data_IF_588867606925
#
_entry.id   IF_588867606925
#
_cell.length_a   1.000
_cell.length_b   1.000
_cell.length_c   1.000
_cell.angle_alpha   90.00
_cell.angle_beta   90.00
_cell.angle_gamma   90.00
#
_symmetry.space_group_name_H-M   'P 1'
#
loop_
_entity.id
_entity.type
_entity.pdbx_description
1 polymer ?
#
# COMPACT_ATOMS: atom_id res chain seq x y z
N UNK A 1 4.54 12.26 28.14
CA UNK A 1 6.26 11.93 27.56
C UNK A 1 5.98 11.21 25.75
N UNK A 2 6.78 11.75 25.29
CA UNK A 2 7.30 11.16 23.96
C UNK A 2 8.08 9.95 24.20
N UNK A 3 7.52 9.21 22.87
CA UNK A 3 8.30 8.26 22.52
C UNK A 3 9.41 8.24 21.34
N UNK A 4 10.83 7.98 21.13
CA UNK A 4 11.97 8.11 20.17
C UNK A 4 11.10 7.25 19.61
N UNK A 5 10.54 6.22 19.88
CA UNK A 5 9.96 4.66 19.19
C UNK A 5 8.98 4.59 18.51
N UNK A 6 7.93 6.20 18.58
CA UNK A 6 7.18 5.98 18.29
C UNK A 6 7.34 7.48 17.00
N UNK A 7 6.43 6.73 15.84
CA UNK A 7 6.13 8.08 15.06
C UNK A 7 4.56 7.95 13.91
N UNK A 8 4.84 9.36 13.59
CA UNK A 8 2.98 9.26 13.46
C UNK A 8 3.77 9.94 11.69
N UNK A 9 2.24 9.11 10.71
CA UNK A 9 2.14 9.37 9.34
C UNK A 9 0.84 9.39 9.08
N UNK A 10 0.56 10.67 8.31
CA UNK A 10 -1.07 10.53 8.00
C UNK A 10 -1.13 10.96 6.52
N UNK A 11 -2.42 10.82 6.31
CA UNK A 11 -2.63 11.14 4.71
C UNK A 11 -4.07 10.15 4.15
N UNK A 12 -4.41 10.76 2.79
CA UNK A 12 -6.10 10.43 2.65
C UNK A 12 -5.67 8.98 2.12
N UNK A 13 -4.46 8.48 1.49
CA UNK A 13 -4.05 7.43 1.10
C UNK A 13 -4.90 6.69 0.20
N UNK A 14 -5.89 8.11 -0.57
CA UNK A 14 -6.76 7.20 -2.18
C UNK A 14 -5.91 6.75 -2.84
N UNK A 15 -6.63 5.55 -3.36
CA UNK A 15 -5.79 5.01 -4.18
C UNK A 15 -4.30 4.02 -3.55
N UNK A 16 -4.37 3.64 -2.04
CA UNK A 16 -3.01 3.03 -1.67
C UNK A 16 -1.95 2.26 -2.31
N UNK A 17 -1.09 2.68 -2.77
CA UNK A 17 -0.08 1.96 -3.89
C UNK A 17 1.20 2.23 -3.19
N UNK A 18 2.08 1.29 -3.94
CA UNK A 18 3.39 1.10 -3.22
C UNK A 18 3.99 2.26 -3.18
N UNK A 19 3.50 3.48 -3.67
CA UNK A 19 4.80 4.83 -3.25
C UNK A 19 3.80 4.88 -2.14
N UNK A 20 2.46 4.80 -1.64
CA UNK A 20 2.53 5.12 -0.24
C UNK A 20 3.11 3.89 0.98
N UNK A 21 3.16 2.83 0.02
CA UNK A 21 3.64 2.24 1.18
C UNK A 21 4.96 1.95 1.06
N UNK A 22 5.75 2.78 0.46
CA UNK A 22 7.44 3.18 0.27
C UNK A 22 7.54 4.30 1.03
N UNK A 23 6.72 5.11 1.53
CA UNK A 23 6.80 6.34 2.47
C UNK A 23 6.38 5.57 4.12
N UNK A 24 5.61 4.65 4.16
CA UNK A 24 5.17 4.14 5.19
C UNK A 24 6.51 3.04 5.65
N UNK A 25 7.12 2.37 4.73
CA UNK A 25 8.67 1.83 4.99
C UNK A 25 9.61 2.94 5.41
N UNK A 26 9.36 4.31 4.79
CA UNK A 26 10.79 5.03 5.08
C UNK A 26 10.20 5.57 6.41
N UNK A 27 8.90 5.94 6.49
CA UNK A 27 8.55 6.33 8.34
C UNK A 27 9.42 5.52 9.29
N UNK A 28 8.68 4.13 9.19
CA UNK A 28 9.11 3.01 9.96
C UNK A 28 10.92 2.76 9.89
N UNK A 29 11.77 3.10 8.56
CA UNK A 29 12.96 2.96 8.94
C UNK A 29 13.73 4.65 9.87
N UNK A 30 12.60 5.45 9.60
CA UNK A 30 13.78 6.58 10.70
C UNK A 30 13.53 6.30 11.94
N UNK A 31 13.13 5.10 12.52
CA UNK A 31 12.68 4.97 13.98
C UNK A 31 14.07 3.69 14.11
N UNK A 32 14.94 4.08 15.67
CA UNK A 32 16.14 3.41 15.49
C UNK A 32 15.85 1.62 15.69
N UNK A 33 16.51 1.21 15.19
CA UNK A 33 16.13 -0.43 15.55
C UNK A 33 16.61 -0.45 16.95
N UNK A 34 15.69 -1.22 17.70
CA UNK A 34 15.85 -1.48 19.03
C UNK A 34 15.24 -3.19 19.61
N UNK A 35 16.05 -3.58 20.57
CA UNK A 35 14.94 -5.00 21.15
C UNK A 35 13.58 -4.24 21.78
N UNK A 36 13.67 -2.95 22.04
CA UNK A 36 12.57 -2.80 22.47
C UNK A 36 11.31 -2.41 21.35
N UNK A 37 9.94 -2.44 21.59
CA UNK A 37 8.89 -2.52 20.75
C UNK A 37 9.05 -0.79 19.80
N UNK A 38 8.36 -0.79 19.01
CA UNK A 38 7.93 0.53 18.30
C UNK A 38 7.00 0.54 18.04
N UNK A 39 7.21 1.62 17.21
CA UNK A 39 5.24 1.95 16.51
C UNK A 39 5.25 3.16 15.57
N UNK A 40 4.88 2.32 14.24
CA UNK A 40 4.67 3.44 13.37
C UNK A 40 3.01 3.47 13.08
N UNK A 41 2.45 4.47 13.84
CA UNK A 41 0.84 5.14 13.57
C UNK A 41 0.26 5.54 12.17
N UNK A 42 -0.52 5.36 11.61
CA UNK A 42 -0.71 5.82 10.12
C UNK A 42 -2.37 6.27 10.62
N UNK A 43 -2.60 7.64 10.71
CA UNK A 43 -3.47 8.65 10.71
C UNK A 43 -4.23 8.74 8.73
N UNK A 44 -5.36 8.33 9.19
CA UNK A 44 -6.06 8.14 7.76
C UNK A 44 -7.64 9.27 8.25
N UNK A 45 -7.33 10.34 6.95
CA UNK A 45 -8.47 11.35 6.95
C UNK A 45 -9.52 10.61 6.35
N UNK A 46 -10.80 10.97 7.00
CA UNK A 46 -12.41 11.00 6.76
C UNK A 46 -12.56 11.43 5.75
N UNK A 47 -13.64 10.90 4.56
CA UNK A 47 -13.95 11.33 3.80
C UNK A 47 -14.96 13.13 3.55
N UNK A 48 -15.80 12.84 5.09
CA UNK A 48 -15.56 14.23 5.09
C UNK A 48 -14.43 15.27 5.29
N UNK A 49 -13.32 14.82 6.19
CA UNK A 49 -12.47 15.93 6.20
C UNK A 49 -11.50 16.08 4.89
N UNK A 50 -11.58 14.89 4.04
CA UNK A 50 -10.57 15.54 2.59
C UNK A 50 -12.02 16.23 1.46
N UNK A 51 -12.72 16.10 1.84
CA UNK A 51 -14.22 16.79 1.12
C UNK A 51 -13.99 18.41 1.03
N UNK A 52 -13.86 18.47 2.66
CA UNK A 52 -14.00 19.74 2.90
C UNK A 52 -12.35 20.44 2.48
N UNK A 53 -11.13 19.77 2.60
CA UNK A 53 -9.77 20.50 2.08
C UNK A 53 -9.87 20.46 0.40
N UNK A 54 -9.97 19.23 0.21
CA UNK A 54 -9.53 19.04 -1.14
C UNK A 54 -10.71 19.67 -2.43
N UNK A 55 -12.41 20.02 -1.44
CA UNK A 55 -13.38 20.62 -2.58
C UNK A 55 -14.35 19.24 -2.87
N UNK A 56 -13.82 18.00 -2.40
CA UNK A 56 -14.40 17.11 -3.18
C UNK A 56 -13.77 15.60 -2.38
N UNK A 57 -14.88 14.79 -2.42
CA UNK A 57 -14.74 13.34 -2.09
C UNK A 57 -13.60 12.16 -2.84
N UNK A 58 -12.65 11.42 -2.08
CA UNK A 58 -11.85 10.52 -2.55
C UNK A 58 -12.59 9.69 -3.42
N UNK A 59 -11.84 8.73 -3.78
CA UNK A 59 -12.03 7.58 -4.59
C UNK A 59 -12.68 6.50 -3.91
N UNK A 60 -11.80 5.92 -3.31
CA UNK A 60 -11.70 4.96 -2.05
C UNK A 60 -12.34 5.77 -1.10
N UNK A 61 -13.55 4.96 -0.64
CA UNK A 61 -14.55 4.88 0.79
C UNK A 61 -13.07 4.78 2.11
N UNK A 62 -13.71 5.83 2.90
CA UNK A 62 -12.66 5.18 4.16
C UNK A 62 -12.05 4.36 4.79
N UNK A 63 -13.96 3.64 4.81
CA UNK A 63 -13.30 1.96 5.13
C UNK A 63 -12.23 1.04 4.50
N UNK A 64 -12.08 1.17 3.27
CA UNK A 64 -11.73 0.42 2.00
C UNK A 64 -10.00 1.10 2.52
N UNK A 65 -10.03 2.68 2.67
CA UNK A 65 -9.02 3.08 3.04
C UNK A 65 -8.08 2.42 4.16
N UNK A 66 -8.44 2.72 5.41
CA UNK A 66 -8.41 2.32 6.67
C UNK A 66 -7.83 0.89 6.28
N UNK A 67 -8.83 0.14 5.59
CA UNK A 67 -8.89 -1.47 5.72
C UNK A 67 -7.53 -1.79 4.60
N UNK A 68 -6.98 -0.94 3.92
CA UNK A 68 -5.39 -1.08 3.33
C UNK A 68 -4.45 -0.92 4.01
N UNK A 69 -4.77 0.52 4.83
CA UNK A 69 -3.49 1.02 5.90
C UNK A 69 -2.85 -0.04 6.23
N UNK A 70 -3.80 -0.59 7.04
CA UNK A 70 -3.98 -1.60 8.41
C UNK A 70 -3.12 -2.75 7.88
N UNK A 71 -3.35 -3.47 6.78
CA UNK A 71 -2.61 -4.55 5.95
C UNK A 71 -1.24 -4.02 5.56
N UNK A 72 -0.61 -2.69 5.44
CA UNK A 72 0.68 -2.06 4.69
C UNK A 72 1.49 -3.25 6.50
N UNK A 73 2.22 -3.55 6.09
CA UNK A 73 3.51 -4.07 6.90
C UNK A 73 3.97 -3.56 8.08
N UNK A 74 4.34 -2.41 7.38
CA UNK A 74 5.05 -1.42 8.47
C UNK A 74 4.71 -0.55 9.41
N UNK A 75 2.83 -0.54 8.95
CA UNK A 75 2.39 0.47 10.32
C UNK A 75 1.92 -0.89 11.00
N UNK A 76 1.85 -0.30 12.59
CA UNK A 76 1.26 -1.09 13.60
C UNK A 76 -0.09 -0.70 13.62
N UNK A 77 -0.64 0.45 13.55
CA UNK A 77 -1.40 1.13 14.31
C UNK A 77 -2.38 1.92 13.11
N UNK A 78 -3.53 1.96 12.93
CA UNK A 78 -4.47 2.86 11.86
C UNK A 78 -5.18 3.84 13.08
N UNK A 79 -4.85 4.99 12.53
CA UNK A 79 -5.89 6.23 13.57
C UNK A 79 -7.00 6.54 12.35
N UNK A 80 -8.29 6.10 13.01
CA UNK A 80 -9.38 6.36 11.61
C UNK A 80 -9.50 7.73 12.26
N UNK A 81 -10.09 8.75 10.83
CA UNK A 81 -10.58 9.65 11.37
C UNK A 81 -9.40 11.34 11.83
N UNK A 82 -8.57 10.70 11.38
CA UNK A 82 -7.50 11.74 11.64
C UNK A 82 -7.30 13.22 11.13
N UNK A 83 -7.42 13.97 11.90
CA UNK A 83 -7.49 15.21 11.17
C UNK A 83 -6.62 15.80 10.03
N UNK A 84 -7.03 16.49 9.19
CA UNK A 84 -5.95 16.74 7.71
C UNK A 84 -4.89 17.76 8.06
N UNK A 85 -4.96 18.39 9.04
CA UNK A 85 -3.75 19.12 9.23
C UNK A 85 -3.28 18.78 10.74
N UNK A 86 -2.05 18.57 11.19
CA UNK A 86 -1.46 17.50 12.29
C UNK A 86 -1.20 18.38 13.12
N UNK A 87 -1.73 18.57 13.94
CA UNK A 87 -1.41 19.99 15.19
C UNK A 87 -0.18 18.56 16.40
N UNK A 88 0.43 19.68 16.86
CA UNK A 88 1.09 19.10 17.72
C UNK A 88 0.78 18.47 19.02
N UNK A 89 -0.96 18.46 19.02
CA UNK A 89 -1.52 18.17 20.11
C UNK A 89 -1.99 16.68 19.42
N UNK A 90 -2.14 16.06 18.16
CA UNK A 90 -1.88 14.64 18.09
C UNK A 90 -0.84 14.06 18.21
N UNK A 91 0.35 14.32 17.65
CA UNK A 91 1.44 14.23 17.93
C UNK A 91 2.04 13.63 19.47
N UNK A 92 1.46 14.67 20.71
CA UNK A 92 1.45 14.51 21.67
C UNK A 92 0.20 13.31 22.44
N UNK A 93 -0.75 13.42 22.03
CA UNK A 93 -1.77 12.21 22.53
C UNK A 93 -1.30 11.04 21.91
N UNK A 94 -0.99 10.61 20.69
CA UNK A 94 -0.60 9.26 20.63
C UNK A 94 1.52 8.74 21.39
N UNK A 95 1.98 9.80 21.68
CA UNK A 95 3.62 9.86 22.59
C UNK A 95 4.79 10.39 21.16
N UNK A 96 4.08 10.16 19.89
CA UNK A 96 5.19 10.44 18.44
C UNK A 96 6.17 11.33 18.61
N UNK A 97 7.09 11.09 18.41
CA UNK A 97 8.54 12.48 18.60
C UNK A 97 8.21 13.29 17.48
N UNK A 98 7.82 12.53 15.83
CA UNK A 98 7.70 13.51 14.94
C UNK A 98 6.61 12.98 13.94
N UNK A 99 5.73 13.88 13.30
CA UNK A 99 5.15 12.94 11.83
C UNK A 99 6.49 13.01 10.49
N UNK A 100 6.52 12.10 9.81
CA UNK A 100 6.96 11.54 8.57
C UNK A 100 5.85 12.14 7.46
N UNK A 101 6.82 12.52 6.76
CA UNK A 101 5.75 13.03 5.37
C UNK A 101 6.80 13.62 3.90
N UNK A 102 6.03 13.02 2.84
CA UNK A 102 6.99 13.50 1.86
C UNK A 102 7.58 14.80 1.32
N UNK A 103 7.93 15.03 0.83
CA UNK A 103 8.56 16.55 0.60
C UNK A 103 7.79 17.51 -0.47
N UNK A 104 6.18 16.85 -0.97
CA UNK A 104 5.11 18.09 -1.57
C UNK A 104 4.58 18.61 -0.49
N UNK A 105 4.65 20.35 -1.13
CA UNK A 105 4.13 20.80 -0.06
C UNK A 105 2.57 20.40 -0.09
N UNK A 106 1.45 20.84 1.27
CA UNK A 106 0.48 20.26 1.42
C UNK A 106 -0.03 21.69 2.08
N UNK A 107 -1.01 22.31 1.34
CA UNK A 107 -1.57 23.49 2.04
C UNK A 107 -3.06 22.99 2.38
N UNK A 108 -4.01 23.38 3.68
CA UNK A 108 -4.90 23.20 3.95
C UNK A 108 -6.22 24.26 3.17
N UNK A 109 -7.41 24.43 3.25
CA UNK A 109 -8.26 25.08 2.27
C UNK A 109 -8.06 26.66 2.50
N UNK A 110 -7.69 26.96 3.17
CA UNK A 110 -6.91 28.68 3.68
C UNK A 110 -5.79 28.59 2.68
N UNK A 111 -5.02 27.89 2.51
CA UNK A 111 -3.71 28.03 1.64
C UNK A 111 -2.28 27.96 2.52
N UNK A 112 -2.72 27.30 3.80
CA UNK A 112 -1.30 27.46 4.94
C UNK A 112 -0.83 26.19 4.53
N UNK A 113 0.56 25.79 5.48
CA UNK A 113 1.14 24.99 5.13
C UNK A 113 0.73 23.55 6.52
N UNK A 114 0.30 22.81 5.67
CA UNK A 114 -0.48 21.50 7.33
C UNK A 114 0.57 21.07 8.08
N UNK A 115 1.85 21.64 8.20
CA UNK A 115 2.37 21.33 8.78
C UNK A 115 3.43 22.19 9.16
N UNK A 116 3.02 23.60 9.42
CA UNK A 116 3.89 24.78 10.16
C UNK A 116 4.29 24.35 11.11
N UNK A 117 3.30 24.20 11.96
CA UNK A 117 3.29 24.83 13.69
C UNK A 117 4.45 22.92 14.02
N UNK A 118 4.55 22.12 13.28
CA UNK A 118 5.01 20.91 13.71
C UNK A 118 6.20 21.13 13.38
N UNK A 119 6.44 21.35 12.51
CA UNK A 119 8.28 22.19 11.39
C UNK A 119 8.69 23.38 12.75
N UNK A 120 8.13 23.90 12.68
CA UNK A 120 8.75 24.58 13.73
C UNK A 120 8.88 24.76 15.06
N UNK A 121 8.34 23.28 15.93
CA UNK A 121 8.69 22.58 16.81
C UNK A 121 10.32 21.35 16.58
N UNK A 122 10.39 21.12 15.48
CA UNK A 122 11.78 20.45 14.44
C UNK A 122 10.89 18.83 15.02
N UNK A 123 9.52 18.67 14.75
CA UNK A 123 8.69 17.79 14.72
C UNK A 123 8.30 16.98 13.58
N UNK A 124 9.40 17.22 12.40
CA UNK A 124 8.93 16.83 11.07
C UNK A 124 9.97 16.40 10.57
N UNK A 125 10.04 15.55 9.64
CA UNK A 125 10.55 14.78 9.01
C UNK A 125 10.45 14.18 7.24
N UNK A 126 11.30 14.44 6.93
CA UNK A 126 10.60 13.91 5.51
C UNK A 126 11.66 12.91 4.68
N UNK A 127 10.46 12.31 4.08
CA UNK A 127 10.64 11.31 3.20
C UNK A 127 10.90 10.81 1.24
N UNK A 128 11.93 10.64 0.80
CA UNK A 128 11.81 10.66 -0.42
C UNK A 128 10.26 9.90 -1.15
N UNK A 129 9.83 11.20 -2.04
CA UNK A 129 8.73 10.48 -2.81
C UNK A 129 9.42 9.12 -3.87
N UNK A 130 8.49 8.78 -4.41
CA UNK A 130 8.07 7.45 -4.82
C UNK A 130 8.03 8.04 -6.55
N UNK A 131 9.13 7.09 -7.37
CA UNK A 131 8.99 8.14 -8.64
C UNK A 131 8.29 6.72 -9.60
N UNK A 132 7.41 7.19 -10.43
CA UNK A 132 7.05 5.94 -11.39
C UNK A 132 5.48 6.18 -10.68
N UNK A 133 4.73 6.66 -9.69
CA UNK A 133 3.47 6.19 -9.85
C UNK A 133 2.61 7.56 -8.63
N UNK A 134 1.37 7.71 -9.00
CA UNK A 134 1.05 8.61 -8.44
C UNK A 134 -0.55 8.54 -8.48
N UNK A 135 -1.37 8.70 -7.45
CA UNK A 135 -2.76 8.64 -8.02
C UNK A 135 -3.26 9.53 -9.20
N UNK A 136 -2.57 10.73 -9.20
CA UNK A 136 -2.80 11.58 -10.47
C UNK A 136 -2.61 11.01 -12.09
N UNK A 137 -1.56 10.00 -12.18
CA UNK A 137 -1.18 9.20 -13.05
C UNK A 137 -1.79 7.70 -13.21
N UNK A 138 -2.44 6.92 -12.20
CA UNK A 138 -3.50 6.13 -11.84
C UNK A 138 -5.17 6.48 -12.46
N UNK A 139 -5.21 7.69 -12.65
CA UNK A 139 -6.61 7.98 -12.44
C UNK A 139 -6.53 8.12 -14.21
N UNK A 140 -5.16 8.96 -14.43
CA UNK A 140 -5.18 8.89 -15.95
C UNK A 140 -4.84 7.82 -16.75
N UNK A 141 -4.61 6.41 -16.49
CA UNK A 141 -4.59 5.46 -17.15
C UNK A 141 -5.77 5.31 -17.08
N UNK A 142 -6.89 4.90 -15.57
CA UNK A 142 -8.36 4.78 -16.11
C UNK A 142 -9.14 5.65 -16.48
N UNK A 143 -8.68 6.89 -17.27
CA UNK A 143 -9.27 7.64 -18.17
C UNK A 143 -9.59 7.51 -19.26
N UNK A 144 -7.81 7.39 -19.60
CA UNK A 144 -7.86 7.27 -21.28
C UNK A 144 -8.15 5.90 -21.29
N UNK A 145 -8.54 5.16 -20.34
CA UNK A 145 -8.37 3.32 -20.70
C UNK A 145 -7.16 2.73 -21.24
N UNK A 146 -6.01 3.56 -21.10
CA UNK A 146 -4.36 3.06 -21.47
C UNK A 146 -3.88 2.05 -20.60
N UNK A 147 -3.10 1.12 -20.96
CA UNK A 147 -2.09 0.47 -20.58
C UNK A 147 -1.08 1.29 -19.89
N UNK A 148 -0.04 1.06 -18.99
CA UNK A 148 0.71 1.90 -17.89
C UNK A 148 1.71 1.93 -19.12
N UNK A 149 1.64 3.70 -19.32
CA UNK A 149 2.63 4.32 -20.84
C UNK A 149 4.08 3.86 -20.71
N UNK A 150 4.60 3.37 -19.69
CA UNK A 150 6.21 2.81 -19.05
C UNK A 150 6.43 1.81 -20.05
N UNK A 151 7.69 1.66 -20.58
CA UNK A 151 8.29 0.50 -20.50
C UNK A 151 8.31 -0.04 -19.29
N UNK A 152 7.98 -1.44 -19.49
CA UNK A 152 7.92 -2.58 -18.50
C UNK A 152 9.81 -2.14 -17.57
N UNK A 153 10.29 -1.48 -16.67
CA UNK A 153 10.99 -1.58 -16.07
C UNK A 153 11.32 -2.59 -14.91
N UNK A 154 12.54 -3.74 -15.40
CA UNK A 154 12.66 -5.05 -15.11
C UNK A 154 12.22 -4.77 -12.97
N UNK A 155 11.73 -5.21 -12.40
CA UNK A 155 11.55 -5.08 -10.98
C UNK A 155 13.12 -5.55 -10.50
N UNK A 156 13.79 -4.68 -10.11
CA UNK A 156 15.33 -4.57 -9.54
C UNK A 156 15.21 -5.52 -8.29
N UNK A 157 16.23 -6.46 -8.27
CA UNK A 157 16.37 -7.07 -6.87
C UNK A 157 16.25 -6.79 -5.58
N UNK A 158 16.94 -5.44 -5.81
CA UNK A 158 17.47 -4.55 -4.67
C UNK A 158 15.86 -3.76 -3.98
N UNK A 159 15.23 -3.31 -5.49
CA UNK A 159 13.51 -2.88 -4.74
C UNK A 159 12.87 -4.06 -4.00
N UNK A 160 13.05 -5.29 -4.52
CA UNK A 160 11.98 -6.51 -4.41
C UNK A 160 12.65 -6.53 -2.86
N UNK A 161 14.17 -6.25 -2.36
CA UNK A 161 14.50 -6.59 -0.96
C UNK A 161 13.95 -5.69 -0.07
N UNK A 162 13.83 -4.24 -0.67
CA UNK A 162 13.56 -3.72 0.65
C UNK A 162 11.70 -3.52 0.71
N UNK A 163 11.09 -4.10 -0.30
CA UNK A 163 10.04 -4.26 -0.25
C UNK A 163 9.10 -6.07 0.34
N UNK A 164 10.77 -7.00 0.54
CA UNK A 164 10.43 -8.14 1.32
C UNK A 164 10.83 -7.58 2.78
N UNK A 165 11.07 -6.78 3.33
CA UNK A 165 11.82 -6.31 4.91
C UNK A 165 10.44 -6.55 5.64
N UNK A 166 11.03 -7.46 6.42
CA UNK A 166 9.60 -7.33 8.02
C UNK A 166 9.12 -6.23 8.35
N UNK A 167 8.21 -6.09 9.26
CA UNK A 167 7.12 -4.86 10.21
C UNK A 167 8.34 -4.18 10.82
N UNK A 168 10.11 -4.83 11.07
CA UNK A 168 10.87 -3.77 11.65
C UNK A 168 11.34 -2.45 10.35
N UNK A 169 11.37 -3.27 9.33
CA UNK A 169 11.86 -2.68 7.84
C UNK A 169 12.92 -2.26 7.54
N UNK A 170 13.60 -3.64 8.29
CA UNK A 170 15.22 -3.83 7.79
C UNK A 170 15.54 -5.20 7.98
N UNK A 171 14.93 -6.34 8.54
CA UNK A 171 15.33 -7.38 8.49
C UNK A 171 14.37 -7.89 7.34
N UNK A 172 15.00 -9.35 7.05
CA UNK A 172 14.45 -9.66 5.59
C UNK A 172 13.13 -10.74 6.02
N UNK A 173 12.10 -11.06 5.17
CA UNK A 173 10.83 -11.40 5.66
C UNK A 173 10.28 -12.29 4.29
N UNK A 174 9.47 -11.84 3.58
CA UNK A 174 9.08 -11.94 2.34
C UNK A 174 10.13 -12.86 1.50
N UNK A 175 9.72 -13.97 1.04
CA UNK A 175 10.49 -15.04 0.22
C UNK A 175 9.76 -13.74 -1.18
N UNK A 176 10.71 -14.19 -2.31
CA UNK A 176 10.37 -13.70 -3.56
C UNK A 176 10.98 -14.80 -4.58
N UNK A 177 10.43 -15.27 -5.17
CA UNK A 177 10.77 -16.01 -6.37
C UNK A 177 10.09 -15.96 -7.90
N UNK A 178 10.96 -16.03 -9.01
CA UNK A 178 10.65 -15.69 -10.60
C UNK A 178 10.53 -17.17 -11.00
N UNK A 179 9.09 -17.32 -11.38
CA UNK A 179 8.23 -18.40 -12.35
C UNK A 179 7.97 -19.65 -11.66
N UNK A 180 8.84 -19.88 -10.37
CA UNK A 180 8.96 -21.16 -9.59
C UNK A 180 9.47 -21.18 -8.59
N UNK A 181 9.25 -21.95 -7.48
CA UNK A 181 9.63 -21.94 -6.03
C UNK A 181 11.08 -22.27 -6.07
N UNK A 182 11.99 -22.26 -6.96
CA UNK A 182 13.30 -22.84 -7.06
C UNK A 182 14.31 -21.77 -7.45
N UNK A 183 13.61 -20.66 -8.28
CA UNK A 183 13.79 -19.55 -8.64
C UNK A 183 13.96 -18.37 -8.07
N UNK A 184 14.71 -18.62 -6.67
CA UNK A 184 14.80 -17.85 -5.62
C UNK A 184 15.61 -15.47 -6.24
N UNK A 185 15.02 -14.88 -5.85
CA UNK A 185 15.22 -13.51 -6.29
C UNK A 185 15.69 -12.92 -5.00
N UNK A 186 15.06 -13.02 -3.78
CA UNK A 186 15.04 -12.28 -2.63
C UNK A 186 14.74 -13.60 -1.60
N UNK A 187 15.64 -13.60 -0.61
CA UNK A 187 15.48 -14.77 0.71
C UNK A 187 14.92 -13.72 1.56
N UNK A 188 14.16 -14.95 2.12
CA UNK A 188 12.99 -14.56 3.31
C UNK A 188 13.76 -14.22 4.45
N UNK A 189 12.77 -14.53 5.42
CA UNK A 189 13.68 -14.46 7.16
C UNK A 189 13.35 -15.85 7.89
N UNK A 190 12.98 -16.48 6.89
CA UNK A 190 12.44 -18.14 7.77
C UNK A 190 12.91 -18.63 7.05
N UNK A 191 13.03 -20.20 7.22
CA UNK A 191 13.48 -21.67 6.41
C UNK A 191 12.24 -21.49 5.56
N UNK A 192 12.35 -21.75 4.01
CA UNK A 192 11.21 -22.32 3.28
C UNK A 192 10.66 -23.26 3.02
N UNK A 193 9.51 -23.67 3.54
CA UNK A 193 9.04 -25.06 3.29
C UNK A 193 7.56 -25.07 1.98
N UNK A 194 8.03 -25.35 0.62
CA UNK A 194 6.67 -25.96 -0.09
C UNK A 194 5.80 -26.19 0.84
N UNK A 195 6.02 -27.44 1.27
CA UNK A 195 4.68 -28.35 2.02
C UNK A 195 4.20 -27.51 2.96
N UNK A 196 4.54 -26.47 3.78
CA UNK A 196 3.37 -25.52 4.49
C UNK A 196 3.11 -24.43 4.11
N UNK A 197 3.02 -24.36 2.82
CA UNK A 197 2.34 -23.02 1.58
C UNK A 197 1.54 -23.07 1.31
N UNK A 198 0.68 -22.25 0.90
CA UNK A 198 -1.13 -22.43 0.63
C UNK A 198 -0.66 -21.39 -0.54
N UNK A 199 -1.17 -21.81 -1.72
CA UNK A 199 -1.19 -20.96 -2.60
C UNK A 199 -2.28 -19.98 -3.74
N UNK A 200 -1.85 -19.12 -3.70
CA UNK A 200 -3.10 -17.93 -4.18
C UNK A 200 -2.69 -17.29 -5.38
N UNK A 201 -3.40 -17.48 -6.85
CA UNK A 201 -2.76 -16.68 -7.95
C UNK A 201 -3.96 -15.32 -8.06
N UNK A 202 -3.70 -14.46 -8.76
CA UNK A 202 -4.45 -13.25 -9.31
C UNK A 202 -3.76 -12.44 -9.96
N UNK A 203 -4.24 -11.37 -10.55
CA UNK A 203 -3.65 -10.27 -11.76
C UNK A 203 -3.49 -9.00 -10.42
N UNK A 204 -3.93 -9.41 -9.25
CA UNK A 204 -4.23 -8.20 -7.81
C UNK A 204 -3.72 -7.01 -8.80
N UNK A 205 -4.44 -6.50 -9.74
CA UNK A 205 -4.68 -4.82 -10.27
C UNK A 205 -5.08 -3.65 -8.84
N UNK A 206 -4.66 -2.96 -9.36
CA UNK A 206 -4.47 -1.88 -8.52
C UNK A 206 -5.01 -1.99 -6.96
N UNK A 207 -4.00 -3.04 -6.40
CA UNK A 207 -4.10 -4.11 -5.09
C UNK A 207 -4.68 -2.99 -4.16
N UNK A 208 -6.10 -3.85 -3.89
CA UNK A 208 -7.27 -2.84 -2.97
C UNK A 208 -7.75 -3.99 -1.72
N UNK A 209 -8.61 -2.97 -0.64
CA UNK A 209 -8.99 -4.04 0.36
C UNK A 209 -9.94 -5.62 0.26
N UNK A 210 -10.58 -5.15 -1.11
CA UNK A 210 -11.27 -6.45 -1.80
C UNK A 210 -10.02 -7.58 -1.72
N UNK A 211 -9.12 -7.52 -2.48
CA UNK A 211 -7.96 -8.55 -2.55
C UNK A 211 -7.51 -8.84 -0.79
N UNK A 212 -7.19 -7.80 0.21
CA UNK A 212 -6.72 -8.10 1.66
C UNK A 212 -7.72 -8.57 2.03
N UNK A 213 -9.00 -8.21 2.48
CA UNK A 213 -9.89 -9.43 2.72
C UNK A 213 -10.29 -10.60 2.56
N UNK A 214 -9.77 -11.18 1.42
CA UNK A 214 -10.33 -12.80 1.04
C UNK A 214 -8.56 -13.63 1.07
N UNK A 215 -7.34 -12.26 1.27
CA UNK A 215 -6.33 -13.42 1.55
C UNK A 215 -6.35 -13.16 3.35
N UNK A 216 -6.80 -12.23 3.97
CA UNK A 216 -7.29 -12.67 5.68
C UNK A 216 -7.99 -13.64 5.72
N UNK A 217 -9.29 -13.73 4.39
CA UNK A 217 -9.85 -14.91 4.76
C UNK A 217 -9.44 -16.20 4.74
N UNK A 218 -8.39 -16.07 3.16
CA UNK A 218 -7.31 -17.31 3.73
C UNK A 218 -6.83 -17.87 5.28
N UNK A 219 -5.89 -16.98 5.52
CA UNK A 219 -5.36 -17.14 6.45
C UNK A 219 -6.37 -17.66 7.70
N UNK A 220 -7.76 -16.88 8.29
CA UNK A 220 -8.76 -17.57 9.09
C UNK A 220 -8.67 -18.90 8.87
N UNK A 221 -9.14 -19.45 7.14
CA UNK A 221 -9.61 -20.51 7.16
C UNK A 221 -8.35 -21.47 7.90
N UNK A 222 -6.62 -21.25 7.15
CA UNK A 222 -5.83 -21.84 7.30
C UNK A 222 -5.00 -21.95 8.23
N UNK A 223 -4.61 -20.94 9.07
CA UNK A 223 -3.69 -20.53 10.62
C UNK A 223 -2.26 -20.31 9.74
N UNK A 224 -1.54 -20.67 10.58
CA UNK A 224 0.51 -20.65 10.98
C UNK A 224 0.68 -20.87 8.99
N UNK A 225 0.00 -21.82 8.26
CA UNK A 225 0.34 -21.99 6.86
C UNK A 225 1.19 -20.60 5.90
N UNK A 226 2.43 -20.89 5.19
CA UNK A 226 2.45 -19.86 5.09
C UNK A 226 1.85 -19.17 3.68
N UNK A 227 1.68 -17.74 3.57
CA UNK A 227 0.59 -17.80 2.16
C UNK A 227 1.72 -17.10 1.42
N UNK A 228 2.06 -18.01 -0.06
CA UNK A 228 2.65 -17.75 -1.47
C UNK A 228 1.17 -16.85 -2.19
N UNK A 229 1.54 -15.91 -2.88
CA UNK A 229 0.89 -14.96 -3.59
C UNK A 229 1.64 -14.88 -5.46
N UNK A 230 1.28 -15.75 -6.03
CA UNK A 230 1.67 -15.67 -7.33
C UNK A 230 1.00 -14.23 -8.50
N UNK A 231 1.75 -13.51 -8.77
CA UNK A 231 0.92 -12.78 -9.41
C UNK A 231 1.93 -12.35 -10.63
N UNK A 232 0.83 -12.40 -11.87
CA UNK A 232 0.72 -13.41 -13.17
C UNK A 232 0.68 -11.25 -14.36
N UNK A 233 1.28 -11.76 -15.41
CA UNK A 233 0.68 -10.38 -15.92
C UNK A 233 -0.70 -10.71 -16.12
N UNK A 234 -0.97 -8.96 -17.06
CA UNK A 234 -2.78 -9.10 -16.77
C UNK A 234 -2.88 -8.37 -18.11
N UNK A 235 -3.20 -8.52 -19.49
CA UNK A 235 -3.26 -7.47 -20.20
C UNK A 235 -4.38 -6.02 -20.20
N UNK A 236 -5.36 -6.53 -19.15
CA UNK A 236 -6.10 -5.11 -19.29
C UNK A 236 -5.66 -4.54 -17.94
N UNK A 237 -4.87 -4.58 -16.97
CA UNK A 237 -4.47 -4.26 -15.91
C UNK A 237 -3.45 -2.94 -16.03
N UNK A 238 -4.47 -1.40 -14.80
CA UNK A 238 -3.92 -0.42 -15.12
C UNK A 238 -2.61 -0.17 -14.12
N UNK A 239 -1.86 -1.32 -13.69
CA UNK A 239 -0.77 -1.35 -13.12
C UNK A 239 0.19 -1.96 -13.70
N UNK A 240 1.33 -1.80 -14.42
CA UNK A 240 2.71 -2.85 -14.85
C UNK A 240 2.54 -4.03 -13.69
N UNK A 241 3.18 -5.36 -14.01
CA UNK A 241 3.65 -6.48 -12.98
C UNK A 241 4.47 -5.65 -11.86
N UNK A 242 5.52 -4.64 -12.14
CA UNK A 242 6.44 -4.69 -10.91
C UNK A 242 5.69 -3.41 -10.36
N UNK A 243 4.57 -2.67 -10.22
CA UNK A 243 3.99 -2.03 -9.24
C UNK A 243 2.82 -3.19 -8.73
N UNK A 244 2.37 -4.39 -9.35
CA UNK A 244 1.39 -4.99 -8.36
C UNK A 244 2.32 -5.71 -7.62
N UNK A 245 3.14 -6.13 -7.93
CA UNK A 245 4.37 -7.43 -6.80
C UNK A 245 4.80 -6.65 -5.81
N UNK A 246 5.20 -5.22 -5.72
CA UNK A 246 5.26 -4.38 -4.82
C UNK A 246 4.23 -3.90 -3.70
N UNK A 247 3.10 -3.72 -4.71
CA UNK A 247 1.42 -3.65 -3.83
C UNK A 247 1.65 -4.79 -2.91
N UNK A 248 1.50 -6.56 -3.99
CA UNK A 248 1.36 -7.16 -3.00
C UNK A 248 2.23 -7.34 -2.11
N UNK A 249 3.98 -7.25 -1.81
CA UNK A 249 4.68 -7.42 -1.06
C UNK A 249 4.92 -6.59 -0.01
N UNK A 250 3.69 -5.44 0.13
CA UNK A 250 3.63 -4.45 0.79
C UNK A 250 2.80 -5.49 2.09
N UNK A 251 1.53 -5.67 1.47
CA UNK A 251 1.10 -6.59 2.52
C UNK A 251 1.28 -7.65 3.64
N UNK A 252 0.96 -6.99 4.85
CA UNK A 252 1.87 -7.82 5.96
C UNK A 252 0.83 -9.86 6.43
N UNK A 253 0.21 -9.83 4.98
CA UNK A 253 -0.69 -11.06 5.63
C UNK A 253 -0.13 -11.83 4.42
N UNK A 254 1.23 -11.24 3.50
CA UNK A 254 1.49 -12.60 2.33
C UNK A 254 3.37 -12.94 3.02
N UNK A 255 3.51 -13.97 2.60
CA UNK A 255 4.78 -14.54 3.20
C UNK A 255 5.73 -14.67 2.16
N UNK A 256 5.48 -15.16 0.72
CA UNK A 256 6.22 -14.94 -0.11
C UNK A 256 5.38 -14.70 -1.22
N UNK A 257 5.98 -14.21 -2.45
CA UNK A 257 5.79 -13.99 -3.98
C UNK A 257 6.40 -14.65 -4.57
N UNK A 258 5.43 -15.13 -5.96
CA UNK A 258 6.33 -15.80 -7.07
C UNK A 258 5.40 -14.53 -8.03
N UNK A 259 6.22 -14.21 -9.09
CA UNK A 259 6.73 -13.09 -10.25
C UNK A 259 6.35 -14.38 -11.36
N UNK A 260 5.50 -14.16 -12.09
CA UNK A 260 5.09 -14.95 -13.28
C UNK A 260 5.31 -16.35 -13.16
N UNK A 261 4.39 -16.41 -11.98
CA UNK A 261 4.28 -18.38 -12.10
C UNK A 261 3.65 -19.19 -13.32
N UNK A 262 4.99 -20.10 -13.40
CA UNK A 262 4.49 -21.17 -14.06
C UNK A 262 3.11 -22.31 -14.32
N UNK A 263 2.57 -22.00 -14.90
CA UNK A 263 1.75 -23.24 -14.52
C UNK A 263 1.68 -24.48 -14.39
N UNK A 264 1.65 -24.84 -12.88
CA UNK A 264 1.79 -26.51 -13.09
C UNK A 264 2.85 -27.07 -12.85
N UNK A 265 3.86 -25.54 -12.14
CA UNK A 265 5.54 -25.87 -11.83
C UNK A 265 5.42 -26.49 -10.58
N UNK A 266 4.47 -25.99 -9.57
CA UNK A 266 4.72 -25.91 -8.13
C UNK A 266 4.28 -27.32 -7.38
N UNK A 267 3.62 -28.27 -7.09
CA UNK A 267 3.03 -28.76 -6.19
C UNK A 267 2.49 -28.70 -5.28
N UNK A 268 1.63 -27.42 -5.48
CA UNK A 268 1.38 -26.65 -4.13
C UNK A 268 0.03 -27.75 -3.21
N UNK A 269 0.40 -27.94 -1.87
CA UNK A 269 -0.18 -28.70 -0.84
C UNK A 269 -1.78 -28.28 -1.20
N UNK A 270 -2.45 -26.90 -0.85
CA UNK A 270 -3.27 -26.27 -1.09
C UNK A 270 -3.37 -24.68 -1.84
N UNK A 271 -4.34 -24.49 -2.30
CA UNK A 271 -4.79 -23.51 -3.24
C UNK A 271 -6.54 -22.80 -3.01
N UNK A 272 -6.03 -21.86 -2.74
CA UNK A 272 -7.37 -21.18 -2.74
C UNK A 272 -7.52 -20.04 -4.24
N UNK A 273 -8.69 -20.25 -4.97
CA UNK A 273 -9.11 -18.96 -6.16
C UNK A 273 -9.90 -17.76 -4.85
N UNK A 274 -8.76 -16.70 -5.02
CA UNK A 274 -9.49 -15.13 -4.51
C UNK A 274 -10.99 -14.95 -5.14
N UNK A 275 -11.35 -15.72 -6.11
CA UNK A 275 -12.93 -15.88 -6.98
C UNK A 275 -14.50 -16.65 -6.05
N UNK A 276 -13.67 -17.35 -5.24
CA UNK A 276 -14.70 -18.29 -4.39
C UNK A 276 -15.68 -17.38 -3.42
N UNK A 277 -16.35 -17.35 -3.40
CA UNK A 277 -17.85 -16.85 -2.61
C UNK A 277 -17.53 -16.79 -1.23
N UNK A 278 -16.88 -18.66 -0.50
CA UNK A 278 -16.42 -18.34 0.62
C UNK A 278 -15.80 -17.43 1.09
N UNK A 279 -15.13 -16.65 0.20
CA UNK A 279 -14.07 -16.04 0.91
C UNK A 279 -14.62 -14.43 0.67
N UNK A 280 -15.68 -13.78 0.94
CA UNK A 280 -16.36 -13.11 0.56
C UNK A 280 -16.81 -12.33 2.20
N UNK A 281 -16.35 -11.19 1.84
CA UNK A 281 -16.83 -10.22 2.98
C UNK A 281 -17.41 -8.96 2.58
N UNK A 282 -17.33 -8.00 3.75
CA UNK A 282 -17.27 -6.28 3.31
C UNK A 282 -17.33 -5.58 2.24
N UNK A 283 -15.84 -6.36 1.48
CA UNK A 283 -15.56 -5.85 0.54
C UNK A 283 -15.65 -6.67 -0.77
N UNK A 284 -16.46 -7.37 -0.64
CA UNK A 284 -16.30 -8.49 -1.68
C UNK A 284 -16.91 -7.92 -2.91
N UNK A 285 -17.26 -6.93 -3.10
CA UNK A 285 -18.19 -6.03 -4.65
C UNK A 285 -16.78 -5.36 -4.91
N UNK A 286 -15.69 -5.14 -4.63
CA UNK A 286 -14.37 -4.28 -4.45
C UNK A 286 -13.73 -5.09 -5.49
N UNK A 287 -13.26 -4.33 -6.90
CA UNK A 287 -12.57 -5.23 -7.91
C UNK A 287 -11.43 -4.06 -8.70
N UNK A 288 -11.40 -4.11 -9.39
CA UNK A 288 -10.45 -2.78 -10.07
C UNK A 288 -11.55 -2.35 -11.21
N UNK A 289 -12.61 -3.04 -11.21
CA UNK A 289 -13.44 -2.36 -12.69
C UNK A 289 -14.29 -1.70 -12.05
N UNK A 290 -14.37 -2.02 -10.65
CA UNK A 290 -15.46 -1.01 -10.04
C UNK A 290 -14.89 0.29 -9.40
N UNK A 291 -13.62 -0.18 -9.51
CA UNK A 291 -12.73 1.22 -9.05
C UNK A 291 -12.81 2.18 -9.80
N UNK A 292 -12.18 1.87 -11.48
CA UNK A 292 -12.47 2.65 -12.53
C UNK A 292 -13.57 2.72 -12.69
N UNK A 293 -14.84 2.32 -12.66
CA UNK A 293 -15.80 2.72 -12.44
C UNK A 293 -15.97 4.13 -12.03
N UNK A 294 -15.92 3.91 -10.47
CA UNK A 294 -15.56 5.26 -9.60
C UNK A 294 -15.12 6.72 -10.41
N UNK A 295 -14.09 6.34 -11.14
CA UNK A 295 -13.19 7.04 -11.55
C UNK A 295 -14.22 8.14 -12.92
N UNK A 296 -14.44 7.14 -13.63
CA UNK A 296 -15.13 7.20 -14.95
C UNK A 296 -16.50 7.97 -14.87
N UNK A 297 -17.34 7.58 -14.12
CA UNK A 297 -18.29 8.30 -13.32
C UNK A 297 -17.85 9.71 -12.98
N UNK A 298 -16.81 10.33 -13.09
CA UNK A 298 -17.04 11.62 -12.59
C UNK A 298 -15.43 11.73 -13.63
N UNK A 299 -15.50 11.38 -14.82
CA UNK A 299 -14.46 11.78 -15.84
C UNK A 299 -14.07 13.46 -15.85
N UNK A 300 -15.26 14.18 -15.86
CA UNK A 300 -14.82 15.38 -16.21
C UNK A 300 -14.37 16.00 -14.91
N UNK A 301 -14.68 15.95 -13.47
CA UNK A 301 -14.03 16.51 -12.72
C UNK A 301 -12.70 16.12 -12.55
N UNK A 302 -12.05 14.52 -12.39
CA UNK A 302 -11.18 13.81 -12.60
C UNK A 302 -9.72 14.25 -13.57
N UNK A 303 -10.34 14.13 -14.84
CA UNK A 303 -9.73 15.27 -16.03
C UNK A 303 -9.17 16.66 -15.70
N UNK A 304 -10.20 17.62 -15.43
CA UNK A 304 -9.73 19.30 -14.90
C UNK A 304 -8.83 18.97 -13.81
N UNK A 305 -9.23 18.06 -12.48
CA UNK A 305 -7.77 17.79 -11.61
C UNK A 305 -6.63 17.46 -11.99
N UNK A 306 -6.56 16.57 -13.03
CA UNK A 306 -5.33 16.17 -14.03
C UNK A 306 -4.51 17.39 -14.71
N UNK A 307 -5.25 18.16 -15.30
CA UNK A 307 -4.78 18.75 -16.14
C UNK A 307 -4.55 20.27 -15.21
N UNK A 308 -4.89 20.83 -14.06
CA UNK A 308 -4.62 21.60 -13.09
C UNK A 308 -3.44 21.16 -12.58
N UNK A 309 -2.93 19.75 -12.67
CA UNK A 309 -1.61 18.87 -11.83
C UNK A 309 -0.87 18.84 -13.58
N UNK A 310 -0.78 19.72 -14.46
CA UNK A 310 0.24 19.64 -15.58
C UNK A 310 -0.24 18.43 -16.19
N UNK A 311 -0.45 17.39 -16.24
CA UNK A 311 -1.27 16.09 -17.37
C UNK A 311 -1.42 16.83 -17.90
N UNK A 312 -1.40 16.62 -19.10
CA UNK A 312 -1.58 16.72 -20.36
C UNK A 312 -2.32 15.44 -21.13
N UNK A 313 -3.55 15.37 -21.94
CA UNK A 313 -4.06 14.49 -22.44
C UNK A 313 -3.26 13.79 -24.13
#
# INVERSE_FOLDING_TARGET
MLDPRYVWIDGCFDFTHYGHAAAMLQARQTIAQSTAPSRLFAGVHSDAEIAHHKGAPPVMAEEERYMHVQHIRWVDEVVKDAPYVTQPAVLDHYACQYVVHGDDITLDAEGHDCYQEVKDLGRFKVVKRTCGVSTTELIQRMLDSQQPHAQPEPVDVPTLRRFAAARDGFSPWCWVFDGTPDRCLVEGGYPWELQAAIYVEDDFDLFHAGHIERLARVRDLTGAELLVVGVQEAPNAYMTLRERVLGVLSCDLVDAVIVEPVAGAAPWPRSFSLRDPALNGVFARLSSSVIAARVTAQRSRYAARNRAKGISS
#
